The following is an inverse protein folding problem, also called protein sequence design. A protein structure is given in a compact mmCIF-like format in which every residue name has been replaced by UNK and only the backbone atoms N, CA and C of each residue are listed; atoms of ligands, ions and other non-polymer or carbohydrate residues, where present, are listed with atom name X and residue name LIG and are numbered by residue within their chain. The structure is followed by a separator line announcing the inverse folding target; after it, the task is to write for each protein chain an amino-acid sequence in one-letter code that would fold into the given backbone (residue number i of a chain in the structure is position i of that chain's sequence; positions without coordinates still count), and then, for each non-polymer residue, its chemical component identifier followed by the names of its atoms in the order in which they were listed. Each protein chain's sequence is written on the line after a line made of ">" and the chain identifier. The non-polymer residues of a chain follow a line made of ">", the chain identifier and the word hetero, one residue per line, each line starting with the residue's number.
data_IF_775285565736
#
_entry.id   IF_775285565736
#
_cell.length_a   1.000
_cell.length_b   1.000
_cell.length_c   1.000
_cell.angle_alpha   90.00
_cell.angle_beta   90.00
_cell.angle_gamma   90.00
#
_symmetry.space_group_name_H-M   'P 1'
#
loop_
_entity.id
_entity.type
_entity.pdbx_description
1 polymer ?
#
# COMPACT_ATOMS: atom_id res chain seq x y z
N UNK A 1 -3.71 -3.66 -20.55
CA UNK A 1 -2.80 -2.36 -20.59
C UNK A 1 -2.24 -2.25 -19.46
N UNK A 2 -0.69 -1.57 -19.51
CA UNK A 2 0.30 -1.44 -18.44
C UNK A 2 0.48 -0.48 -17.70
N UNK A 3 0.38 -0.33 -16.29
CA UNK A 3 0.32 0.81 -15.76
C UNK A 3 1.72 0.89 -14.70
N UNK A 4 2.71 1.73 -15.14
CA UNK A 4 3.98 1.83 -14.51
C UNK A 4 4.79 2.81 -15.59
N UNK A 5 5.98 2.18 -15.57
CA UNK A 5 7.18 2.81 -15.85
C UNK A 5 7.47 1.76 -17.43
N UNK A 6 7.94 2.79 -18.86
CA UNK A 6 9.09 2.27 -19.34
C UNK A 6 10.24 2.84 -18.97
N UNK A 7 11.12 1.82 -18.07
CA UNK A 7 12.97 3.14 -17.46
C UNK A 7 13.35 2.87 -18.52
N UNK A 8 13.61 2.08 -19.83
CA UNK A 8 14.64 2.26 -21.14
C UNK A 8 14.27 3.26 -21.69
N UNK A 9 12.70 3.71 -21.98
CA UNK A 9 12.31 5.18 -22.67
C UNK A 9 11.97 5.77 -21.43
N UNK A 10 11.98 6.03 -20.44
CA UNK A 10 11.18 6.83 -19.10
C UNK A 10 9.92 7.38 -19.75
N UNK A 11 9.16 6.71 -20.03
CA UNK A 11 7.72 6.50 -20.29
C UNK A 11 6.98 6.25 -18.88
N UNK A 12 6.23 6.82 -18.69
CA UNK A 12 5.27 6.75 -17.26
C UNK A 12 3.61 6.67 -18.20
N UNK A 13 3.33 5.48 -17.79
CA UNK A 13 1.84 5.12 -17.80
C UNK A 13 1.25 5.06 -16.34
N UNK A 14 0.37 6.54 -16.57
CA UNK A 14 0.25 6.58 -15.38
C UNK A 14 -1.88 7.26 -15.93
N UNK A 15 -2.69 6.92 -14.74
CA UNK A 15 -4.14 7.13 -14.81
C UNK A 15 -4.46 8.24 -14.90
N UNK A 16 -4.80 8.99 -15.49
CA UNK A 16 -5.74 10.42 -15.28
C UNK A 16 -7.28 10.47 -15.54
N UNK A 17 -7.63 10.51 -14.00
CA UNK A 17 -9.64 11.03 -14.36
C UNK A 17 -9.54 11.94 -15.09
N UNK A 18 -11.09 11.68 -16.35
CA UNK A 18 -11.87 13.36 -16.56
C UNK A 18 -11.60 14.14 -15.50
N UNK A 19 -12.21 15.34 -15.49
CA UNK A 19 -12.26 16.18 -15.49
C UNK A 19 -13.64 16.33 -14.90
N UNK A 20 -14.73 15.73 -15.52
CA UNK A 20 -16.11 15.33 -14.97
C UNK A 20 -16.77 14.59 -15.83
N UNK A 21 -17.90 13.89 -16.15
CA UNK A 21 -18.50 13.15 -16.81
C UNK A 21 -19.08 13.40 -18.26
N UNK A 22 -18.82 15.01 -18.39
CA UNK A 22 -19.09 16.04 -19.99
C UNK A 22 -17.80 15.91 -20.33
N UNK A 23 -16.66 16.40 -19.39
CA UNK A 23 -15.41 17.08 -19.84
C UNK A 23 -13.92 15.82 -19.75
N UNK A 24 -13.85 15.59 -20.69
CA UNK A 24 -12.62 14.70 -20.86
C UNK A 24 -11.32 15.10 -20.90
N UNK A 25 -11.09 16.29 -20.26
CA UNK A 25 -10.10 16.74 -20.26
C UNK A 25 -9.15 16.17 -18.89
N UNK A 26 -8.05 16.50 -18.83
CA UNK A 26 -7.42 15.72 -17.51
C UNK A 26 -7.68 16.63 -15.96
N UNK A 27 -8.26 15.83 -14.99
CA UNK A 27 -8.70 15.79 -13.43
C UNK A 27 -7.77 16.36 -13.15
N UNK A 28 -7.71 15.83 -11.78
CA UNK A 28 -6.61 15.66 -10.57
C UNK A 28 -6.53 14.84 -10.04
N UNK A 29 -7.03 13.92 -10.09
CA UNK A 29 -7.49 12.30 -9.76
C UNK A 29 -6.38 11.60 -10.41
N UNK A 30 -5.63 11.14 -9.82
CA UNK A 30 -4.43 10.47 -10.79
C UNK A 30 -3.92 9.11 -10.25
N UNK A 31 -3.63 8.25 -10.56
CA UNK A 31 -3.33 6.81 -10.45
C UNK A 31 -1.29 6.92 -10.96
N UNK A 32 -0.30 6.62 -10.46
CA UNK A 32 0.78 5.92 -11.07
C UNK A 32 1.79 5.46 -9.90
N UNK A 33 2.57 4.78 -10.56
CA UNK A 33 3.10 4.04 -10.06
C UNK A 33 4.72 5.13 -9.43
N UNK A 34 5.19 4.84 -8.29
CA UNK A 34 6.42 5.49 -8.05
C UNK A 34 7.61 4.80 -7.80
N UNK A 35 8.71 5.04 -8.37
CA UNK A 35 10.20 4.41 -8.48
C UNK A 35 10.85 4.45 -6.89
N UNK A 36 10.52 3.48 -6.36
CA UNK A 36 11.32 3.70 -4.89
C UNK A 36 11.92 2.11 -5.22
N UNK A 37 12.92 1.73 -4.46
CA UNK A 37 13.73 0.63 -4.16
C UNK A 37 12.76 -0.63 -4.48
N UNK A 38 11.65 -0.52 -4.29
CA UNK A 38 10.54 -1.60 -4.11
C UNK A 38 9.19 -0.56 -4.44
N UNK A 39 8.91 -0.27 -5.65
CA UNK A 39 8.35 0.51 -6.43
C UNK A 39 6.49 -0.22 -6.08
N UNK A 40 5.87 1.52 -5.60
CA UNK A 40 4.53 1.18 -4.99
C UNK A 40 3.40 1.63 -6.12
N UNK A 41 1.78 1.92 -6.10
CA UNK A 41 1.20 2.89 -6.98
C UNK A 41 0.32 3.27 -5.91
N UNK A 42 0.21 4.49 -6.19
CA UNK A 42 -0.92 5.22 -5.25
C UNK A 42 -1.83 6.13 -6.47
N UNK A 43 -3.06 6.19 -6.00
CA UNK A 43 -3.65 7.35 -5.67
C UNK A 43 -3.86 8.29 -5.57
N UNK A 44 -3.86 9.80 -6.00
CA UNK A 44 -3.85 11.14 -5.24
C UNK A 44 -5.14 11.95 -6.06
N UNK A 45 -5.43 12.77 -5.08
CA UNK A 45 -6.09 13.78 -6.06
C UNK A 45 -5.57 15.23 -5.25
N UNK A 46 -4.94 16.05 -6.59
CA UNK A 46 -4.34 17.05 -6.58
C UNK A 46 -2.74 17.03 -5.63
N UNK A 47 -2.50 17.41 -4.31
CA UNK A 47 -1.59 16.54 -3.27
C UNK A 47 -2.15 16.01 -2.20
N UNK A 48 -2.90 15.17 -2.67
CA UNK A 48 -3.47 14.55 -1.24
C UNK A 48 -3.32 13.28 -2.15
N UNK A 49 -2.45 12.19 -1.21
CA UNK A 49 -2.04 10.97 -1.24
C UNK A 49 -3.75 10.14 -0.99
N UNK A 50 -4.38 9.49 -1.19
CA UNK A 50 -6.14 8.86 -1.02
C UNK A 50 -5.59 7.25 -0.92
N UNK A 51 -4.64 6.57 -1.40
CA UNK A 51 -4.83 5.19 -1.63
C UNK A 51 -3.32 4.94 -2.07
N UNK A 52 -3.12 4.12 -1.17
CA UNK A 52 -1.43 2.98 -1.59
C UNK A 52 -1.65 1.60 -1.69
N UNK A 53 -1.16 1.12 -2.48
CA UNK A 53 -1.20 -0.30 -2.75
C UNK A 53 -0.48 -1.45 -2.23
N UNK A 54 0.57 -0.57 -1.71
CA UNK A 54 1.63 -1.44 -1.19
C UNK A 54 2.73 -1.84 -2.11
N UNK A 55 4.05 -2.01 -1.05
CA UNK A 55 5.10 -2.85 -2.18
C UNK A 55 4.78 -3.97 -2.66
N UNK A 56 5.93 -4.31 -3.87
CA UNK A 56 5.47 -6.05 -3.90
C UNK A 56 6.58 -6.83 -3.11
N UNK A 57 5.51 -7.93 -2.60
CA UNK A 57 6.13 -8.94 -2.14
C UNK A 57 6.24 -10.09 -2.16
N UNK A 58 6.49 -10.76 -4.04
CA UNK A 58 5.83 -11.41 -4.48
C UNK A 58 4.83 -11.38 -5.13
N UNK A 59 4.16 -13.29 -5.23
CA UNK A 59 3.31 -13.02 -6.11
C UNK A 59 1.99 -12.83 -5.99
N UNK A 60 1.63 -11.85 -4.51
CA UNK A 60 0.84 -11.18 -4.06
C UNK A 60 1.20 -9.70 -3.56
N UNK A 61 0.69 -8.44 -4.00
CA UNK A 61 0.66 -7.19 -3.29
C UNK A 61 -0.05 -7.55 -2.16
N UNK A 62 0.44 -6.78 -1.28
CA UNK A 62 -0.56 -6.48 0.09
C UNK A 62 -1.67 -5.73 0.06
N UNK A 63 -2.00 -4.82 -0.76
CA UNK A 63 -3.20 -3.69 -0.72
C UNK A 63 -4.13 -3.72 -1.78
N UNK A 64 -3.96 -4.17 -2.86
CA UNK A 64 -4.86 -4.64 -3.84
C UNK A 64 -5.61 -5.97 -3.93
N UNK A 65 -4.60 -7.14 -4.01
CA UNK A 65 -4.95 -8.28 -4.14
C UNK A 65 -5.97 -8.83 -2.81
N UNK A 66 -7.00 -9.05 -2.30
CA UNK A 66 -7.56 -9.61 -1.09
C UNK A 66 -6.51 -11.23 -1.57
N UNK A 67 -6.49 -11.50 -0.83
CA UNK A 67 -5.73 -12.99 -0.06
C UNK A 67 -5.90 -14.14 -1.19
N UNK A 68 -7.54 -13.93 -1.56
CA UNK A 68 -7.97 -15.19 -2.60
C UNK A 68 -7.60 -14.81 -3.94
N UNK A 69 -7.49 -15.78 -5.24
CA UNK A 69 -7.31 -15.31 -6.33
C UNK A 69 -8.82 -14.83 -7.04
N UNK A 70 -8.94 -13.82 -7.63
CA UNK A 70 -9.71 -12.92 -8.22
C UNK A 70 -10.25 -14.04 -9.21
N UNK A 71 -12.19 -14.07 -9.55
CA UNK A 71 -12.41 -14.97 -10.43
C UNK A 71 -12.33 -13.98 -11.68
N UNK A 72 -12.77 -12.46 -12.10
CA UNK A 72 -12.51 -11.91 -13.16
C UNK A 72 -11.70 -12.08 -13.77
N UNK A 73 -10.19 -11.73 -13.28
CA UNK A 73 -9.35 -11.09 -13.76
C UNK A 73 -7.63 -11.25 -13.00
N UNK A 74 -6.86 -12.22 -13.73
CA UNK A 74 -5.47 -12.01 -13.24
C UNK A 74 -4.82 -10.43 -13.21
N UNK A 75 -4.36 -10.49 -12.05
CA UNK A 75 -2.84 -9.40 -11.83
C UNK A 75 -1.66 -9.65 -12.15
N UNK A 76 -1.29 -8.80 -12.97
CA UNK A 76 0.06 -9.23 -13.14
C UNK A 76 0.99 -7.99 -12.90
N UNK A 77 1.97 -7.99 -11.93
CA UNK A 77 3.12 -7.10 -11.31
C UNK A 77 4.35 -7.34 -12.01
N UNK A 78 5.21 -7.14 -12.64
CA UNK A 78 6.48 -6.67 -13.01
C UNK A 78 7.01 -5.72 -12.30
N UNK A 79 8.45 -5.89 -11.50
CA UNK A 79 9.32 -5.04 -11.69
C UNK A 79 10.77 -5.50 -12.02
N UNK A 80 11.66 -4.93 -13.32
CA UNK A 80 13.11 -5.30 -13.55
C UNK A 80 13.71 -4.17 -14.08
N UNK A 81 14.71 -4.54 -14.83
CA UNK A 81 15.89 -3.47 -14.70
C UNK A 81 14.72 -2.75 -16.20
N UNK A 82 14.37 -2.89 -16.66
CA UNK A 82 13.62 -2.48 -18.18
C UNK A 82 12.28 -1.86 -17.71
N UNK A 83 11.36 -2.41 -17.13
CA UNK A 83 10.19 -2.37 -16.67
C UNK A 83 9.33 -2.21 -15.41
N UNK A 84 8.74 -1.54 -14.78
CA UNK A 84 8.15 -1.95 -13.66
C UNK A 84 6.37 -0.99 -13.77
N UNK A 85 5.49 -2.56 -13.69
CA UNK A 85 4.29 -2.18 -14.40
C UNK A 85 3.05 -2.75 -13.48
N UNK A 86 2.12 -2.88 -13.12
CA UNK A 86 0.83 -3.60 -13.23
C UNK A 86 -0.25 -3.59 -14.34
N UNK A 87 -0.51 -4.79 -14.40
CA UNK A 87 -1.60 -5.12 -15.46
C UNK A 87 -2.85 -5.81 -15.20
N UNK A 88 -3.85 -5.68 -16.14
CA UNK A 88 -5.36 -6.71 -15.36
C UNK A 88 -5.50 -7.60 -16.50
N UNK A 89 -5.59 -8.95 -16.78
CA UNK A 89 -5.96 -9.88 -18.25
C UNK A 89 -7.12 -10.46 -17.53
N UNK A 90 -8.44 -10.29 -18.30
CA UNK A 90 -9.58 -10.58 -17.66
C UNK A 90 -9.35 -12.54 -17.95
N UNK A 91 -10.28 -13.21 -17.21
CA UNK A 91 -9.69 -14.81 -17.02
C UNK A 91 -10.99 -15.10 -18.66
N UNK A 92 -11.81 -14.49 -18.87
CA UNK A 92 -13.06 -14.53 -19.87
C UNK A 92 -13.13 -13.05 -20.70
N UNK A 93 -12.30 -13.80 -21.97
CA UNK A 93 -12.49 -12.77 -23.41
C UNK A 93 -13.40 -12.15 -23.57
N UNK A 94 -15.04 -13.02 -23.36
CA UNK A 94 -16.30 -12.54 -23.85
C UNK A 94 -16.92 -11.36 -22.75
N UNK A 95 -15.71 -11.40 -21.23
CA UNK A 95 -16.86 -10.22 -20.22
C UNK A 95 -15.80 -9.07 -20.66
N UNK A 96 -16.80 -7.81 -20.94
CA UNK A 96 -16.34 -6.52 -20.67
C UNK A 96 -16.20 -5.61 -19.43
N UNK A 97 -14.93 -5.17 -19.43
CA UNK A 97 -14.70 -4.65 -17.73
C UNK A 97 -14.22 -3.64 -18.27
N UNK A 98 -13.93 -2.23 -17.82
CA UNK A 98 -13.41 -1.15 -17.95
C UNK A 98 -13.04 -0.53 -16.05
N UNK A 99 -11.81 0.17 -16.22
CA UNK A 99 -11.41 0.72 -14.92
C UNK A 99 -11.76 2.42 -15.51
N UNK A 100 -12.69 3.22 -14.54
CA UNK A 100 -12.82 4.70 -14.27
C UNK A 100 -12.22 4.87 -12.90
N UNK A 101 -12.21 6.12 -13.70
CA UNK A 101 -11.42 7.08 -12.02
C UNK A 101 -12.95 8.30 -12.06
N UNK A 102 -12.81 8.19 -11.36
CA UNK A 102 -14.46 9.28 -10.76
C UNK A 102 -13.77 10.17 -9.85
N UNK A 103 -13.37 11.52 -10.45
CA UNK A 103 -12.85 12.41 -9.12
C UNK A 103 -13.47 13.44 -8.31
N UNK A 104 -15.11 13.07 -8.83
CA UNK A 104 -15.92 13.83 -7.93
C UNK A 104 -16.38 12.91 -6.29
N UNK A 105 -16.27 11.38 -6.62
CA UNK A 105 -16.14 10.79 -5.39
C UNK A 105 -14.66 10.75 -4.85
N UNK A 106 -13.73 10.90 -5.57
CA UNK A 106 -12.39 10.49 -5.53
C UNK A 106 -12.30 8.85 -5.24
N UNK A 107 -13.06 8.37 -5.97
CA UNK A 107 -13.01 6.79 -6.07
C UNK A 107 -12.41 6.72 -7.95
N UNK A 108 -11.59 5.30 -7.62
CA UNK A 108 -11.54 4.15 -8.65
C UNK A 108 -12.48 2.68 -9.11
N UNK A 109 -13.03 2.64 -9.98
CA UNK A 109 -13.94 2.07 -9.88
C UNK A 109 -13.98 0.76 -11.33
N UNK A 110 -13.87 -0.56 -10.81
CA UNK A 110 -14.22 -1.59 -12.01
C UNK A 110 -15.24 -1.51 -12.02
N UNK A 111 -15.97 -1.51 -13.26
CA UNK A 111 -17.12 -1.69 -13.84
C UNK A 111 -16.80 -3.17 -14.69
N UNK A 112 -18.15 -3.64 -14.96
CA UNK A 112 -18.35 -5.45 -15.45
C UNK A 112 -19.82 -4.82 -16.54
N UNK A 113 -19.64 -5.14 -17.81
CA UNK A 113 -20.60 -5.02 -18.61
C UNK A 113 -21.65 -6.49 -18.64
N UNK A 114 -23.20 -6.47 -17.85
CA UNK A 114 -23.70 -7.07 -17.69
C UNK A 114 -24.75 -7.33 -19.02
N UNK A 115 -24.37 -7.81 -20.14
CA UNK A 115 -25.37 -8.14 -21.15
C UNK A 115 -26.89 -8.14 -21.08
N UNK A 116 -27.22 -8.63 -20.12
CA UNK A 116 -28.96 -8.88 -20.02
C UNK A 116 -29.63 -8.00 -19.47
N UNK A 117 -28.90 -7.52 -18.49
CA UNK A 117 -29.55 -5.75 -18.31
C UNK A 117 -29.46 -4.66 -18.83
N UNK A 118 -28.08 -4.63 -19.91
CA UNK A 118 -27.24 -3.76 -20.70
C UNK A 118 -26.76 -2.62 -19.22
N UNK A 119 -25.95 -3.05 -18.21
CA UNK A 119 -26.17 -1.69 -17.54
C UNK A 119 -24.25 -2.36 -16.97
N UNK A 120 -23.94 -1.42 -16.88
CA UNK A 120 -22.69 -1.59 -15.97
C UNK A 120 -22.50 -1.42 -14.69
N UNK A 121 -22.38 -2.69 -14.26
CA UNK A 121 -21.71 -3.37 -12.86
C UNK A 121 -20.76 -2.83 -11.93
N UNK A 122 -20.49 -2.25 -10.71
CA UNK A 122 -19.39 -1.80 -10.17
C UNK A 122 -19.09 -3.20 -9.16
N UNK A 123 -17.84 -3.41 -9.98
CA UNK A 123 -17.46 -4.92 -9.31
C UNK A 123 -16.39 -4.75 -8.74
N UNK A 124 -15.67 -3.47 -8.34
CA UNK A 124 -14.92 -3.14 -7.23
C UNK A 124 -14.51 -1.48 -7.00
N UNK A 125 -14.41 -0.82 -5.98
CA UNK A 125 -14.45 0.17 -5.68
C UNK A 125 -12.38 0.45 -4.94
N UNK A 126 -11.66 1.00 -5.22
CA UNK A 126 -10.37 1.75 -4.65
C UNK A 126 -10.38 3.09 -4.46
N UNK A 127 -10.06 3.34 -2.74
CA UNK A 127 -10.26 2.79 -1.54
C UNK A 127 -11.50 1.65 -1.89
N UNK A 128 -11.48 0.29 -1.03
CA UNK A 128 -12.27 -0.37 -0.72
C UNK A 128 -13.42 -0.10 0.30
N UNK A 129 -12.38 0.47 1.56
CA UNK A 129 -12.84 0.37 2.75
C UNK A 129 -12.44 1.89 3.68
N UNK A 130 -12.52 1.89 5.18
CA UNK A 130 -11.80 2.77 5.59
C UNK A 130 -10.32 3.02 6.28
N UNK A 131 -9.51 1.46 6.10
CA UNK A 131 -8.57 1.08 6.24
C UNK A 131 -8.04 1.00 5.11
N UNK A 132 -8.25 1.29 3.61
CA UNK A 132 -7.50 1.68 2.69
C UNK A 132 -7.27 2.90 2.18
N UNK A 133 -7.99 3.81 3.02
CA UNK A 133 -7.68 5.46 2.80
C UNK A 133 -6.23 5.63 3.42
N UNK A 134 -5.25 6.46 2.36
CA UNK A 134 -3.94 6.53 3.06
C UNK A 134 -3.96 7.28 4.18
N UNK A 135 -3.39 6.40 4.91
CA UNK A 135 -2.77 6.77 6.65
C UNK A 135 -3.87 7.16 7.71
N UNK A 136 -5.16 6.43 7.58
CA UNK A 136 -6.35 7.08 8.33
C UNK A 136 -5.31 7.20 9.73
N UNK A 137 -4.80 6.18 10.27
CA UNK A 137 -4.62 6.00 11.61
C UNK A 137 -3.07 6.50 12.50
N UNK A 138 -2.28 7.54 11.33
CA UNK A 138 -0.93 8.13 11.73
C UNK A 138 0.15 7.41 11.68
N UNK A 139 1.35 8.70 11.98
CA UNK A 139 3.06 7.11 12.46
C UNK A 139 2.13 6.56 13.42
N UNK A 140 2.77 5.10 13.32
CA UNK A 140 2.69 3.79 14.28
C UNK A 140 1.51 3.37 14.74
N UNK A 141 0.36 3.97 13.96
CA UNK A 141 -1.00 2.90 14.02
C UNK A 141 -1.18 2.41 12.84
N UNK A 142 -2.25 1.66 13.07
CA UNK A 142 -2.18 0.44 12.07
C UNK A 142 -4.35 0.46 12.38
N UNK A 143 -4.51 0.33 10.75
CA UNK A 143 -6.22 0.13 10.76
C UNK A 143 -6.81 -1.29 11.37
N UNK A 144 -8.11 -1.31 11.46
CA UNK A 144 -8.32 -2.97 12.15
C UNK A 144 -10.02 -2.77 11.53
N UNK A 145 -9.82 -2.97 10.70
CA UNK A 145 -11.70 -2.71 9.88
C UNK A 145 -12.82 -3.21 10.88
N UNK A 146 -12.61 -4.33 11.72
CA UNK A 146 -13.81 -4.59 12.57
C UNK A 146 -13.51 -4.11 13.78
N UNK A 147 -12.58 -3.27 14.13
CA UNK A 147 -12.73 -2.66 15.15
C UNK A 147 -13.65 -1.12 15.58
N UNK A 148 -13.61 -1.32 16.80
CA UNK A 148 -14.55 0.33 17.30
C UNK A 148 -13.64 0.81 18.19
N UNK A 149 -12.39 1.84 18.19
CA UNK A 149 -12.34 2.14 17.39
C UNK A 149 -11.38 1.74 16.04
N UNK A 150 -11.48 2.08 14.71
CA UNK A 150 -10.65 1.52 13.96
C UNK A 150 -9.12 1.40 13.49
N UNK A 151 -8.48 2.91 14.63
CA UNK A 151 -7.10 2.68 14.88
C UNK A 151 -6.77 2.36 16.06
N UNK A 152 -5.45 1.95 16.27
CA UNK A 152 -5.26 0.83 17.49
C UNK A 152 -3.14 0.96 17.18
N UNK A 153 -2.92 1.49 17.73
CA UNK A 153 -1.32 1.71 18.08
C UNK A 153 -0.76 0.28 18.11
N UNK A 154 0.54 0.43 17.30
CA UNK A 154 1.14 -0.95 17.37
C UNK A 154 1.95 -1.24 18.88
N UNK A 155 1.79 -2.73 19.07
CA UNK A 155 2.44 -3.44 20.60
C UNK A 155 3.45 -2.17 20.80
N UNK A 156 3.67 -1.60 22.00
CA UNK A 156 4.65 -1.00 22.54
C UNK A 156 4.56 0.58 21.88
N UNK A 157 3.65 1.14 21.65
CA UNK A 157 3.27 2.38 21.82
C UNK A 157 1.82 2.98 21.98
N UNK A 158 1.88 4.39 22.28
CA UNK A 158 0.35 5.05 22.69
C UNK A 158 0.26 6.00 22.21
N UNK A 159 -0.91 6.25 22.54
CA UNK A 159 -1.55 7.98 21.17
C UNK A 159 -0.51 8.62 21.31
N UNK A 160 -0.10 9.86 20.82
CA UNK A 160 0.97 10.80 20.85
C UNK A 160 -0.30 11.81 21.57
N UNK A 161 -1.43 11.81 21.36
CA UNK A 161 -1.79 12.91 22.11
C UNK A 161 -3.46 12.17 22.27
N UNK A 162 -3.84 11.86 23.95
CA UNK A 162 -4.84 10.37 24.19
C UNK A 162 -6.01 11.35 23.92
N UNK A 163 -5.89 12.62 23.98
CA UNK A 163 -7.36 13.22 23.82
C UNK A 163 -8.20 13.69 22.56
N UNK A 164 -7.25 13.71 21.21
CA UNK A 164 -7.53 13.75 20.09
C UNK A 164 -7.84 12.44 19.76
N UNK A 165 -6.97 11.20 19.87
CA UNK A 165 -7.40 9.85 19.83
C UNK A 165 -8.40 9.76 20.51
N UNK A 166 -9.19 9.73 21.42
CA UNK A 166 -10.36 9.31 21.89
C UNK A 166 -11.48 9.95 21.22
N UNK A 167 -10.98 11.06 20.49
CA UNK A 167 -12.15 11.70 19.71
C UNK A 167 -11.66 11.52 17.97
N UNK A 168 -11.10 10.39 18.11
CA UNK A 168 -11.08 9.86 16.59
C UNK A 168 -10.30 10.71 15.54
N UNK A 169 -9.44 11.68 16.13
CA UNK A 169 -8.30 12.38 15.48
C UNK A 169 -7.07 11.69 15.47
N UNK A 170 -7.00 10.67 14.69
CA UNK A 170 -5.48 9.96 14.71
C UNK A 170 -4.36 10.36 13.71
N UNK A 171 -4.81 11.54 13.56
CA UNK A 171 -3.70 12.36 12.59
C UNK A 171 -2.06 12.31 13.21
N UNK A 172 -1.79 12.75 14.36
CA UNK A 172 -1.02 12.39 15.10
C UNK A 172 -0.25 11.11 15.55
N UNK A 173 -0.61 10.15 15.27
CA UNK A 173 -0.42 9.06 15.33
C UNK A 173 0.66 8.48 16.77
N UNK A 174 0.73 7.35 17.27
CA UNK A 174 1.40 7.00 18.01
C UNK A 174 3.05 7.37 18.28
N UNK A 175 3.20 7.05 19.57
CA UNK A 175 4.66 7.18 19.79
C UNK A 175 4.95 6.12 20.91
N UNK A 176 6.57 5.71 21.00
CA UNK A 176 6.90 4.51 21.78
C UNK A 176 6.71 4.81 23.54
N UNK A 177 6.23 3.80 24.20
CA UNK A 177 6.04 3.52 25.44
C UNK A 177 6.85 3.90 25.84
N UNK A 178 7.37 5.23 26.96
CA UNK A 178 8.42 5.31 28.20
C UNK A 178 9.72 6.04 27.46
N UNK A 179 10.73 5.92 28.18
CA UNK A 179 11.61 6.38 27.76
C UNK A 179 12.54 5.25 27.18
N UNK A 180 12.32 4.50 26.12
CA UNK A 180 13.20 4.14 25.27
C UNK A 180 14.19 4.85 24.57
N UNK A 181 15.39 3.96 24.61
CA UNK A 181 17.05 4.10 24.49
C UNK A 181 17.22 3.23 23.32
N UNK A 182 17.87 3.51 22.61
CA UNK A 182 19.03 2.32 21.57
C UNK A 182 19.90 1.98 21.88
N UNK A 183 20.27 0.41 21.37
CA UNK A 183 21.56 0.03 21.87
C UNK A 183 21.68 -0.42 22.83
N UNK A 184 20.61 0.06 24.01
CA UNK A 184 20.96 -1.11 25.25
C UNK A 184 20.48 -2.18 25.10
N UNK A 185 21.64 -3.21 25.40
CA UNK A 185 21.83 -4.72 25.78
C UNK A 185 20.43 -5.18 26.09
N UNK A 186 20.06 -6.01 25.56
CA UNK A 186 18.62 -6.88 26.22
C UNK A 186 17.70 -6.17 26.64
N UNK A 187 17.43 -4.61 25.96
CA UNK A 187 16.38 -3.67 25.96
C UNK A 187 15.35 -3.73 24.65
N UNK A 188 16.23 -3.95 23.64
CA UNK A 188 16.17 -3.90 22.36
C UNK A 188 15.36 -5.06 21.74
N UNK A 189 14.28 -5.16 21.09
CA UNK A 189 13.82 -5.92 20.47
C UNK A 189 12.61 -5.58 19.46
N UNK A 190 12.25 -6.92 18.96
CA UNK A 190 11.14 -6.44 17.88
C UNK A 190 9.76 -7.42 18.33
N UNK A 191 8.68 -7.57 18.09
CA UNK A 191 7.82 -7.67 18.28
C UNK A 191 7.09 -8.61 16.68
N UNK A 192 6.78 -9.54 16.33
CA UNK A 192 6.69 -9.99 15.02
C UNK A 192 4.83 -9.54 15.34
N UNK A 193 4.25 -8.92 14.03
CA UNK A 193 2.96 -8.73 13.59
C UNK A 193 2.82 -9.74 11.84
N UNK A 194 1.47 -10.11 12.08
CA UNK A 194 1.38 -11.07 11.32
C UNK A 194 -0.55 -10.37 10.44
N UNK A 195 -0.24 -10.82 8.89
CA UNK A 195 -1.36 -9.68 8.49
C UNK A 195 -1.96 -8.51 8.18
N UNK A 196 -0.78 -7.64 7.94
CA UNK A 196 -0.54 -6.73 8.36
C UNK A 196 -0.28 -6.04 7.01
N UNK A 197 -0.62 -5.00 5.96
CA UNK A 197 -0.44 -4.48 5.17
C UNK A 197 1.11 -3.58 5.45
N UNK A 198 2.09 -4.43 4.71
CA UNK A 198 3.54 -3.46 4.83
C UNK A 198 3.55 -2.17 4.90
N UNK A 199 4.11 -1.37 5.36
CA UNK A 199 4.55 1.00 5.17
C UNK A 199 4.63 0.77 4.34
N UNK A 200 4.35 1.88 4.92
CA UNK A 200 5.12 2.62 3.16
C UNK A 200 6.56 2.85 2.86
N UNK A 201 7.13 2.74 1.50
CA UNK A 201 8.11 2.71 1.00
C UNK A 201 9.35 3.83 1.24
N UNK A 202 9.03 5.39 1.48
CA UNK A 202 9.64 6.37 1.24
C UNK A 202 10.95 6.21 2.22
N UNK A 203 10.78 5.81 2.96
CA UNK A 203 12.55 5.46 4.10
C UNK A 203 12.74 3.92 4.24
N UNK A 204 12.98 3.83 3.28
CA UNK A 204 13.23 2.13 3.20
C UNK A 204 14.64 1.72 2.31
N UNK A 205 14.90 0.46 2.86
CA UNK A 205 16.22 -0.25 2.53
C UNK A 205 15.47 -1.80 1.90
N UNK A 206 16.64 -2.21 1.16
CA UNK A 206 16.18 -3.75 0.42
C UNK A 206 17.16 -4.46 0.05
N UNK A 207 17.22 -5.82 -0.08
CA UNK A 207 18.66 -6.68 0.41
C UNK A 207 17.59 -7.67 -0.45
N UNK A 208 17.76 -8.47 -1.77
CA UNK A 208 17.10 -9.68 -2.36
C UNK A 208 18.08 -10.76 -1.72
N UNK A 209 18.73 -10.94 -1.43
CA UNK A 209 19.88 -11.81 -0.88
C UNK A 209 19.86 -12.42 0.37
N UNK A 210 19.87 -11.01 0.97
CA UNK A 210 20.12 -11.22 2.98
C UNK A 210 18.93 -11.99 3.24
N UNK A 211 18.99 -13.29 3.89
CA UNK A 211 18.34 -14.03 5.31
C UNK A 211 17.52 -13.22 6.10
N UNK A 212 16.87 -13.14 6.58
CA UNK A 212 15.53 -12.77 7.40
C UNK A 212 16.30 -12.80 8.91
N UNK A 213 17.54 -13.53 9.11
CA UNK A 213 17.96 -12.71 10.45
C UNK A 213 19.17 -12.30 10.74
N UNK A 214 19.64 -12.18 8.87
CA UNK A 214 20.74 -11.05 9.30
C UNK A 214 19.70 -9.67 9.03
N UNK A 215 19.32 -9.30 8.51
CA UNK A 215 17.78 -8.25 8.14
C UNK A 215 17.67 -8.00 9.60
N UNK A 216 17.33 -8.75 10.89
CA UNK A 216 16.85 -8.36 12.09
C UNK A 216 18.17 -8.23 12.47
N UNK A 217 19.86 -8.79 12.42
CA UNK A 217 20.96 -8.41 12.82
C UNK A 217 20.93 -6.62 12.65
N UNK A 218 21.01 -6.64 11.22
CA UNK A 218 21.38 -5.35 10.47
C UNK A 218 20.36 -4.24 11.05
N UNK A 219 19.26 -4.73 11.46
CA UNK A 219 18.22 -3.47 11.65
C UNK A 219 18.28 -3.36 13.73
N UNK A 220 18.97 -4.12 13.83
CA UNK A 220 19.72 -4.03 15.76
C UNK A 220 20.56 -2.89 15.56
N UNK A 221 21.23 -3.06 14.82
CA UNK A 221 22.42 -2.54 14.97
C UNK A 221 22.46 -0.92 14.39
N UNK A 222 21.19 -0.59 13.84
CA UNK A 222 20.78 1.05 13.58
C UNK A 222 20.03 1.60 14.19
N UNK A 223 19.55 2.53 15.07
CA UNK A 223 18.92 3.02 15.76
C UNK A 223 17.25 4.02 15.24
N UNK A 224 18.10 4.49 13.87
CA UNK A 224 16.65 4.59 13.62
C UNK A 224 16.31 3.82 12.40
N UNK A 225 15.92 2.43 12.90
CA UNK A 225 15.55 1.02 12.08
C UNK A 225 14.21 1.14 13.04
N UNK A 226 13.00 0.91 12.16
CA UNK A 226 11.97 0.72 12.99
C UNK A 226 11.29 -0.80 12.97
N UNK A 227 11.23 -1.13 12.06
CA UNK A 227 10.84 -2.42 11.46
C UNK A 227 11.88 -2.85 10.04
N UNK A 228 11.46 -4.25 10.18
CA UNK A 228 12.07 -5.40 9.11
C UNK A 228 10.93 -6.14 8.55
N UNK A 229 11.23 -6.85 7.28
CA UNK A 229 10.25 -7.99 6.87
C UNK A 229 11.14 -8.44 5.82
N UNK A 230 10.88 -9.84 5.97
CA UNK A 230 11.07 -10.62 4.33
C UNK A 230 10.76 -9.90 3.22
N UNK A 231 11.22 -9.40 2.20
CA UNK A 231 10.58 -9.67 0.89
C UNK A 231 9.66 -10.12 0.20
N UNK A 232 9.61 -11.85 0.41
CA UNK A 232 8.97 -12.66 -0.47
C UNK A 232 7.63 -13.13 0.76
N UNK A 233 6.27 -12.57 0.72
CA UNK A 233 5.76 -13.37 1.47
C UNK A 233 5.11 -14.82 1.24
N UNK A 234 5.81 -15.79 0.76
CA UNK A 234 5.58 -16.88 0.52
C UNK A 234 6.39 -17.67 1.46
N UNK A 235 7.27 -16.93 2.31
CA UNK A 235 7.95 -17.94 3.20
C UNK A 235 9.20 -18.64 2.69
N UNK A 236 9.13 -19.18 1.54
CA UNK A 236 10.41 -19.72 0.60
C UNK A 236 11.58 -18.97 -0.22
N UNK A 237 11.25 -17.76 0.21
CA UNK A 237 11.75 -16.44 -0.51
C UNK A 237 13.16 -16.08 -0.23
N UNK A 238 14.00 -15.43 -0.06
CA UNK A 238 14.93 -14.60 0.48
C UNK A 238 15.12 -13.63 0.15
N UNK A 239 15.59 -12.34 1.19
CA UNK A 239 15.53 -11.12 0.58
C UNK A 239 14.70 -10.72 2.01
N UNK A 240 15.17 -8.99 2.42
CA UNK A 240 15.30 -8.04 3.46
C UNK A 240 14.76 -6.97 3.02
N UNK A 241 13.58 -6.23 3.86
CA UNK A 241 13.11 -4.81 3.78
C UNK A 241 13.53 -4.62 4.85
N UNK A 242 13.79 -3.14 5.30
CA UNK A 242 13.96 -2.60 6.18
C UNK A 242 13.50 -1.25 6.03
N UNK A 243 12.71 -0.85 7.08
CA UNK A 243 12.09 0.46 7.48
C UNK A 243 12.26 1.66 8.88
N UNK A 244 12.83 2.90 8.27
CA UNK A 244 13.24 3.48 9.09
C UNK A 244 12.29 5.04 9.46
N UNK A 245 12.94 5.38 10.80
CA UNK A 245 11.60 6.05 11.31
C UNK A 245 10.50 5.53 11.42
N UNK A 246 9.36 6.71 11.64
CA UNK A 246 8.09 6.11 11.48
C UNK A 246 7.45 5.67 10.44
N UNK A 247 6.71 4.45 10.96
CA UNK A 247 5.77 3.40 10.01
C UNK A 247 4.28 3.77 9.69
N UNK A 248 3.83 4.04 8.55
CA UNK A 248 2.67 4.40 7.89
C UNK A 248 2.08 4.19 6.72
N UNK A 249 1.17 4.28 6.99
CA UNK A 249 -0.24 3.30 6.24
C UNK A 249 -0.11 2.17 6.33
N UNK A 250 -0.44 1.88 7.86
CA UNK A 250 -0.51 0.40 8.45
C UNK A 250 -2.02 -0.47 8.13
#
# INVERSE_FOLDING_TARGET
>A
MKVGWDKKRRLDWRLTAWKNWDDPSSGEFISAMILTPNPESFMWKGLRKLYRTGPWTGPRTTGIIGLTQNPLYNYDFLNNEDEVYYMFTLKNSSIISIIVFNQTISLRQRLVWIPETKIWSVYQTLPQDNCDIYNVCGANGHCVLDASPICQCLVGFKPKSPQQWNATDWSQGCVRNGNWSCGVKNKDGFKRIVGMKLPDTTHYWIDEKMALEDCKARCLKNCSCSAYSSLDSTGAGSGCSIWFGDLVDL
#
